data_IF_276230299502
#
_entry.id   IF_276230299502
#
_cell.length_a   1.000
_cell.length_b   1.000
_cell.length_c   1.000
_cell.angle_alpha   90.00
_cell.angle_beta   90.00
_cell.angle_gamma   90.00
#
_symmetry.space_group_name_H-M   'P 1'
#
loop_
_entity.id
_entity.type
_entity.pdbx_description
1 polymer ?
#
# COMPACT_ATOMS: atom_id res chain seq x y z
N UNK A 1 -14.03 3.78 -27.47
CA UNK A 1 -12.72 3.30 -27.28
C UNK A 1 -13.17 2.48 -25.76
N UNK A 2 -12.42 1.38 -25.44
CA UNK A 2 -12.28 0.73 -24.18
C UNK A 2 -11.98 1.62 -23.00
N UNK A 3 -11.61 2.97 -23.20
CA UNK A 3 -11.03 3.86 -22.24
C UNK A 3 -12.41 4.70 -21.91
N UNK A 4 -13.21 4.93 -22.61
CA UNK A 4 -14.35 5.42 -22.65
C UNK A 4 -15.71 4.81 -22.31
N UNK A 5 -15.79 3.51 -22.67
CA UNK A 5 -16.41 2.57 -22.02
C UNK A 5 -16.47 2.48 -20.57
N UNK A 6 -15.27 2.13 -19.95
CA UNK A 6 -14.70 1.93 -18.34
C UNK A 6 -14.62 3.60 -17.72
N UNK A 7 -14.85 4.08 -18.48
CA UNK A 7 -14.92 5.64 -17.40
C UNK A 7 -16.18 5.50 -17.23
N UNK A 8 -17.42 5.56 -18.39
CA UNK A 8 -19.00 5.48 -18.02
C UNK A 8 -19.12 4.55 -17.51
N UNK A 9 -18.92 3.32 -17.21
CA UNK A 9 -19.10 2.07 -16.22
C UNK A 9 -18.60 2.59 -14.57
N UNK A 10 -17.56 2.84 -14.69
CA UNK A 10 -16.95 3.31 -13.49
C UNK A 10 -17.36 4.29 -12.85
N UNK A 11 -17.33 5.27 -12.93
CA UNK A 11 -18.39 6.65 -12.71
C UNK A 11 -19.44 6.67 -11.78
N UNK A 12 -20.47 5.54 -12.54
CA UNK A 12 -21.70 4.78 -11.71
C UNK A 12 -21.67 4.33 -10.74
N UNK A 13 -20.63 3.50 -10.67
CA UNK A 13 -20.70 2.48 -9.87
C UNK A 13 -20.33 3.35 -8.18
N UNK A 14 -19.45 4.60 -8.41
CA UNK A 14 -19.54 5.46 -7.17
C UNK A 14 -21.56 5.65 -6.34
N UNK A 15 -22.05 5.83 -6.92
CA UNK A 15 -23.37 5.77 -6.67
C UNK A 15 -23.90 4.81 -6.05
N UNK A 16 -23.54 3.57 -6.77
CA UNK A 16 -23.84 2.23 -6.54
C UNK A 16 -23.58 1.77 -4.88
N UNK A 17 -22.47 2.83 -4.24
CA UNK A 17 -21.88 2.79 -2.77
C UNK A 17 -23.01 3.60 -1.97
N UNK A 18 -23.55 4.32 -2.56
CA UNK A 18 -24.31 5.62 -1.93
C UNK A 18 -24.97 5.28 -0.68
N UNK A 19 -24.79 3.71 0.11
CA UNK A 19 -25.52 3.65 1.05
C UNK A 19 -24.74 2.89 1.68
N UNK A 20 -23.78 2.45 1.06
CA UNK A 20 -22.63 1.27 2.07
C UNK A 20 -21.06 1.58 2.10
N UNK A 21 -20.73 1.42 3.21
CA UNK A 21 -19.17 2.06 3.33
C UNK A 21 -18.42 1.60 1.97
N UNK A 22 -17.35 2.24 2.08
CA UNK A 22 -16.27 2.22 1.00
C UNK A 22 -14.91 1.30 1.78
N UNK A 23 -15.36 -0.23 2.27
CA UNK A 23 -14.06 -1.08 2.64
C UNK A 23 -13.02 -0.93 1.70
N UNK A 24 -11.92 -1.27 2.58
CA UNK A 24 -10.27 -1.10 1.59
C UNK A 24 -10.25 -2.06 0.67
N UNK A 25 -10.79 -3.25 0.49
CA UNK A 25 -11.55 -4.37 -0.23
C UNK A 25 -11.72 -3.66 -1.70
N UNK A 26 -12.62 -2.98 -1.17
CA UNK A 26 -13.83 -2.07 -2.40
C UNK A 26 -12.80 -0.87 -2.63
N UNK A 27 -12.38 -0.56 -1.93
CA UNK A 27 -11.33 0.63 -2.67
C UNK A 27 -10.46 0.28 -3.50
N UNK A 28 -9.74 -0.84 -3.32
CA UNK A 28 -8.60 -1.49 -3.90
C UNK A 28 -9.15 -1.87 -5.46
N UNK A 29 -10.00 -2.26 -5.24
CA UNK A 29 -10.57 -3.31 -6.36
C UNK A 29 -11.29 -1.91 -7.40
N UNK A 30 -11.84 -1.23 -6.75
CA UNK A 30 -12.02 0.43 -7.62
C UNK A 30 -11.13 0.51 -8.38
N UNK A 31 -9.68 1.21 -7.69
CA UNK A 31 -8.95 1.71 -7.98
C UNK A 31 -7.53 0.92 -9.11
N UNK A 32 -7.69 -0.57 -8.71
CA UNK A 32 -7.56 -1.54 -9.82
C UNK A 32 -8.24 -1.72 -11.06
N UNK A 33 -9.31 -1.61 -10.77
CA UNK A 33 -10.00 -1.86 -12.10
C UNK A 33 -9.99 -0.28 -13.28
N UNK A 34 -10.28 0.63 -12.64
CA UNK A 34 -9.80 1.99 -12.82
C UNK A 34 -8.33 2.26 -13.55
N UNK A 35 -7.40 1.46 -13.29
CA UNK A 35 -5.91 1.34 -13.56
C UNK A 35 -5.71 3.11 -13.95
N UNK A 36 -5.30 3.03 -15.08
CA UNK A 36 -4.48 4.53 -16.20
C UNK A 36 -5.48 5.60 -16.13
N UNK A 37 -6.84 5.06 -15.81
CA UNK A 37 -7.82 5.97 -16.37
C UNK A 37 -8.37 6.56 -14.73
N UNK A 38 -7.83 6.17 -13.48
CA UNK A 38 -8.20 6.77 -12.44
C UNK A 38 -8.51 8.18 -12.58
N UNK A 39 -7.32 9.27 -12.43
CA UNK A 39 -7.37 10.32 -12.79
C UNK A 39 -8.65 11.08 -13.41
N UNK A 40 -8.90 10.82 -14.79
CA UNK A 40 -9.80 10.82 -15.29
C UNK A 40 -11.24 10.10 -14.81
N UNK A 41 -11.54 9.30 -13.90
CA UNK A 41 -12.82 8.87 -13.48
C UNK A 41 -13.46 10.22 -12.15
N UNK A 42 -11.90 10.40 -11.28
CA UNK A 42 -12.45 11.40 -10.42
C UNK A 42 -12.75 12.60 -11.21
N UNK A 43 -11.99 13.40 -12.27
CA UNK A 43 -12.60 15.00 -12.93
C UNK A 43 -14.26 14.43 -13.29
N UNK A 44 -14.61 13.36 -13.96
CA UNK A 44 -16.13 12.67 -14.21
C UNK A 44 -16.45 12.68 -13.13
N UNK A 45 -16.46 12.04 -12.27
CA UNK A 45 -17.92 11.86 -11.20
C UNK A 45 -17.87 12.88 -10.56
N UNK A 46 -16.85 14.18 -10.32
CA UNK A 46 -16.89 15.43 -9.90
C UNK A 46 -17.95 16.26 -10.80
N UNK A 47 -17.55 15.80 -12.29
CA UNK A 47 -18.39 16.77 -12.82
C UNK A 47 -19.80 16.32 -13.50
N UNK A 48 -20.20 15.08 -13.01
CA UNK A 48 -21.38 14.29 -13.39
C UNK A 48 -22.57 15.02 -12.26
N UNK A 49 -21.75 15.05 -11.25
CA UNK A 49 -22.80 15.49 -9.98
C UNK A 49 -22.99 17.28 -9.92
N UNK A 50 -23.92 16.86 -11.12
CA UNK A 50 -24.59 18.44 -11.25
C UNK A 50 -26.36 18.04 -10.86
N UNK A 51 -26.22 18.98 -9.61
CA UNK A 51 -28.01 19.41 -8.93
C UNK A 51 -27.72 20.43 -8.27
N UNK A 52 -29.45 21.24 -8.35
CA UNK A 52 -29.27 22.42 -7.67
C UNK A 52 -29.98 22.20 -6.67
N UNK A 53 -29.91 21.17 -6.07
CA UNK A 53 -29.69 21.52 -4.14
C UNK A 53 -28.67 21.00 -4.09
N UNK A 54 -27.99 22.30 -3.06
CA UNK A 54 -26.96 22.54 -2.48
C UNK A 54 -26.45 21.22 -1.75
N UNK A 55 -27.48 20.78 -0.41
CA UNK A 55 -27.32 20.25 0.55
C UNK A 55 -26.95 18.61 -0.28
N UNK A 56 -27.54 18.33 -1.23
CA UNK A 56 -27.13 16.84 -2.00
C UNK A 56 -25.87 16.83 -2.54
N UNK A 57 -25.70 18.20 -3.35
CA UNK A 57 -24.05 18.61 -3.76
C UNK A 57 -22.94 17.82 -2.78
N UNK A 58 -22.95 18.81 -1.97
CA UNK A 58 -22.04 18.95 -0.71
C UNK A 58 -22.24 17.66 -0.08
N UNK A 59 -23.11 16.89 0.31
CA UNK A 59 -23.11 15.35 0.91
C UNK A 59 -22.09 14.49 -0.95
N UNK A 60 -22.37 14.70 -1.51
CA UNK A 60 -21.85 13.78 -2.68
C UNK A 60 -20.58 14.36 -2.83
N UNK A 61 -19.94 15.47 -2.75
CA UNK A 61 -18.71 15.88 -2.67
C UNK A 61 -17.67 15.72 -1.39
N UNK A 62 -18.49 15.68 -0.54
CA UNK A 62 -17.73 14.68 0.65
C UNK A 62 -17.40 14.03 0.80
N UNK A 63 -18.41 12.56 0.15
CA UNK A 63 -18.61 11.25 0.35
C UNK A 63 -17.28 10.65 -1.00
N UNK A 64 -17.35 11.44 -1.93
CA UNK A 64 -15.79 11.97 -3.04
C UNK A 64 -14.67 11.84 -1.97
N UNK A 65 -14.78 13.13 -1.63
CA UNK A 65 -12.78 13.20 -1.07
C UNK A 65 -12.94 12.36 0.26
N UNK A 66 -13.51 11.65 0.75
CA UNK A 66 -13.32 10.37 1.87
C UNK A 66 -12.68 9.41 0.61
N UNK A 67 -13.49 9.07 -0.43
CA UNK A 67 -13.02 7.92 -1.47
C UNK A 67 -11.42 8.19 -1.50
N UNK A 68 -11.57 9.21 -2.14
CA UNK A 68 -9.89 10.23 -2.71
C UNK A 68 -8.81 9.88 -1.69
N UNK A 69 -9.34 10.35 -0.28
CA UNK A 69 -8.83 10.49 0.79
C UNK A 69 -8.23 9.01 1.21
N UNK A 70 -9.67 7.77 0.85
CA UNK A 70 -8.47 6.77 1.78
C UNK A 70 -7.87 5.89 0.75
N UNK A 71 -8.27 6.24 -0.83
CA UNK A 71 -7.23 5.89 -2.31
C UNK A 71 -5.83 6.48 -1.63
N UNK A 72 -5.92 7.50 -1.43
CA UNK A 72 -4.27 7.91 -1.45
C UNK A 72 -3.50 6.94 0.65
N UNK A 73 -4.33 7.08 1.20
CA UNK A 73 -4.07 6.55 2.53
C UNK A 73 -3.49 4.88 1.74
N UNK A 74 -4.38 3.89 1.53
CA UNK A 74 -4.06 2.63 0.93
C UNK A 74 -2.73 2.95 0.09
N UNK A 75 -2.72 3.57 -1.34
CA UNK A 75 -1.40 3.71 -2.19
C UNK A 75 -0.33 3.75 -1.13
N UNK A 76 -0.08 5.05 -0.52
CA UNK A 76 1.15 5.14 0.33
C UNK A 76 1.49 3.98 1.77
N UNK A 77 0.39 3.06 2.50
CA UNK A 77 0.70 1.84 2.89
C UNK A 77 0.71 0.67 2.02
N UNK A 78 0.26 0.45 1.00
CA UNK A 78 0.81 -0.46 0.55
C UNK A 78 2.18 -0.22 -0.71
N UNK A 79 2.29 1.17 -0.83
CA UNK A 79 4.07 1.94 -1.22
C UNK A 79 5.31 1.06 -0.20
N UNK A 80 4.64 1.79 1.15
CA UNK A 80 5.80 1.19 2.29
C UNK A 80 5.84 -0.02 2.14
N UNK A 81 4.23 -0.78 2.46
CA UNK A 81 4.11 -2.27 2.02
C UNK A 81 5.08 -3.34 1.10
N UNK A 82 5.22 -2.22 0.39
CA UNK A 82 6.30 -3.16 -0.51
C UNK A 82 7.95 -2.90 -0.45
N UNK A 83 8.39 -2.01 0.67
CA UNK A 83 9.70 -2.02 0.97
C UNK A 83 10.14 -3.34 1.36
N UNK A 84 11.43 -3.58 1.01
CA UNK A 84 12.03 -5.11 1.33
C UNK A 84 13.35 -4.97 2.27
N UNK A 85 13.70 -5.89 2.73
CA UNK A 85 15.08 -5.59 3.78
C UNK A 85 16.22 -5.83 2.12
N UNK A 86 17.32 -5.05 2.65
CA UNK A 86 18.58 -6.00 1.65
C UNK A 86 18.85 -7.49 1.98
N UNK A 87 18.70 -7.95 3.09
CA UNK A 87 18.66 -9.47 3.24
C UNK A 87 17.08 -10.20 3.69
N UNK A 88 17.34 -11.16 2.35
CA UNK A 88 15.97 -12.12 2.58
C UNK A 88 15.77 -13.19 3.71
N UNK A 89 14.70 -13.80 3.70
CA UNK A 89 14.49 -14.82 4.83
C UNK A 89 15.61 -16.05 5.23
N UNK A 90 15.82 -16.55 3.42
CA UNK A 90 16.81 -17.32 3.24
C UNK A 90 17.91 -17.08 3.62
N UNK A 91 18.39 -15.94 2.89
CA UNK A 91 20.13 -15.26 3.58
C UNK A 91 20.04 -15.12 5.13
N UNK A 92 19.40 -14.71 5.43
CA UNK A 92 19.00 -14.57 7.15
C UNK A 92 19.45 -16.05 7.77
N UNK A 93 18.82 -16.76 6.87
CA UNK A 93 19.03 -18.22 7.61
C UNK A 93 20.29 -18.68 7.21
N UNK A 94 20.91 -18.78 6.32
CA UNK A 94 21.99 -19.05 5.74
C UNK A 94 23.07 -18.45 6.24
N UNK A 95 23.08 -16.57 6.43
CA UNK A 95 24.25 -16.38 7.54
C UNK A 95 24.34 -16.43 9.08
N UNK A 96 23.03 -16.85 9.29
CA UNK A 96 22.90 -16.56 11.26
C UNK A 96 23.70 -18.76 11.35
N UNK A 97 22.97 -19.55 10.69
CA UNK A 97 22.89 -20.63 10.81
C UNK A 97 21.57 -20.85 11.37
N UNK A 98 20.22 -19.90 11.16
CA UNK A 98 19.01 -20.26 11.70
C UNK A 98 18.32 -21.23 11.18
N UNK A 99 16.93 -22.01 11.65
CA UNK A 99 16.13 -22.59 11.28
C UNK A 99 15.34 -21.86 10.90
N UNK A 100 13.81 -21.97 9.51
CA UNK A 100 12.71 -21.24 10.01
C UNK A 100 12.14 -21.49 11.05
N UNK A 101 11.62 -20.17 11.79
CA UNK A 101 11.36 -19.76 12.95
C UNK A 101 10.98 -17.83 13.44
N UNK A 102 10.73 -18.15 14.14
CA UNK A 102 10.22 -16.53 15.01
C UNK A 102 11.70 -15.86 15.00
N UNK A 103 12.56 -16.24 15.02
CA UNK A 103 14.01 -15.84 14.89
C UNK A 103 14.35 -15.02 13.69
N UNK A 104 13.70 -15.32 12.88
CA UNK A 104 13.94 -15.28 11.56
C UNK A 104 13.39 -14.35 11.24
N UNK A 105 12.05 -14.19 11.63
CA UNK A 105 10.98 -13.05 11.39
C UNK A 105 11.25 -11.70 12.36
N UNK A 106 12.23 -12.01 13.00
CA UNK A 106 12.67 -10.77 13.94
C UNK A 106 13.77 -10.01 13.58
N UNK A 107 14.94 -11.12 12.96
CA UNK A 107 16.20 -10.47 12.68
C UNK A 107 15.63 -9.52 10.95
N UNK A 108 14.59 -10.04 9.81
CA UNK A 108 14.16 -9.70 9.02
C UNK A 108 13.24 -8.51 9.27
N UNK A 109 12.37 -7.86 10.21
CA UNK A 109 11.80 -7.04 10.88
C UNK A 109 13.02 -5.94 11.57
N UNK A 110 14.12 -6.77 11.92
CA UNK A 110 15.38 -5.43 12.01
C UNK A 110 15.97 -5.04 11.04
N UNK A 111 16.28 -6.05 9.65
CA UNK A 111 16.87 -5.90 8.53
C UNK A 111 15.66 -4.67 7.75
N UNK A 112 14.23 -4.91 7.74
CA UNK A 112 13.29 -4.18 6.97
C UNK A 112 13.23 -2.56 7.71
N UNK A 113 13.47 -2.29 9.15
CA UNK A 113 13.81 -0.76 10.17
C UNK A 113 15.29 -0.36 9.39
N UNK A 114 16.17 -1.29 9.23
CA UNK A 114 17.66 -0.85 9.28
C UNK A 114 17.62 0.19 7.69
N UNK A 115 16.24 -0.96 6.68
CA UNK A 115 16.26 -0.23 5.31
C UNK A 115 15.41 0.87 4.77
N UNK A 116 14.57 1.04 6.30
CA UNK A 116 13.75 2.12 6.42
C UNK A 116 14.73 3.49 7.02
N UNK A 117 15.20 3.32 7.68
CA UNK A 117 15.84 4.52 8.30
C UNK A 117 16.72 4.84 7.56
N UNK A 118 17.94 3.98 6.73
CA UNK A 118 19.29 4.01 6.26
C UNK A 118 19.41 4.30 4.81
N UNK A 119 17.81 3.52 4.02
CA UNK A 119 17.60 3.21 2.77
C UNK A 119 18.81 1.83 2.39
N UNK A 120 18.70 1.73 0.99
CA UNK A 120 19.63 0.80 0.75
C UNK A 120 21.23 0.48 1.13
N UNK A 121 21.29 -0.77 1.40
CA UNK A 121 23.17 -0.80 1.97
C UNK A 121 23.07 -1.88 1.00
N UNK A 122 25.06 -1.92 0.74
CA UNK A 122 25.42 -2.85 -0.23
C UNK A 122 25.45 -4.04 0.39
N UNK A 123 25.61 -5.03 0.36
CA UNK A 123 25.07 -6.36 0.81
C UNK A 123 26.40 -6.92 2.26
N UNK A 124 27.35 -6.43 1.83
CA UNK A 124 28.44 -6.84 2.85
C UNK A 124 27.75 -5.86 3.75
N UNK A 125 28.09 -4.48 3.76
CA UNK A 125 27.49 -4.00 5.06
C UNK A 125 25.87 -4.10 6.07
N UNK A 126 24.80 -4.99 4.78
CA UNK A 126 23.60 -5.14 5.47
C UNK A 126 24.04 -6.45 6.01
N UNK A 127 25.04 -7.46 5.84
CA UNK A 127 25.52 -8.54 6.33
C UNK A 127 26.21 -8.32 7.67
N UNK A 128 27.01 -7.05 7.97
CA UNK A 128 27.70 -6.86 9.09
C UNK A 128 27.18 -6.36 10.39
N UNK A 129 25.61 -5.48 9.67
CA UNK A 129 24.47 -5.24 10.52
C UNK A 129 23.65 -6.33 11.26
N UNK A 130 23.53 -7.24 10.29
CA UNK A 130 22.85 -8.50 10.69
C UNK A 130 23.76 -8.92 11.62
N UNK A 131 24.87 -9.50 11.75
CA UNK A 131 25.52 -10.11 12.57
C UNK A 131 25.62 -8.96 13.87
N UNK A 132 25.62 -7.43 13.81
CA UNK A 132 25.80 -7.03 14.98
C UNK A 132 24.45 -7.17 15.66
N UNK A 133 23.31 -7.25 14.68
CA UNK A 133 21.90 -7.71 15.92
C UNK A 133 22.05 -8.77 16.25
N UNK A 134 22.13 -9.38 15.58
CA UNK A 134 22.01 -11.41 15.61
C UNK A 134 23.38 -11.01 16.81
N UNK A 135 24.25 -10.65 17.36
CA UNK A 135 25.04 -10.54 18.66
C UNK A 135 24.38 -9.87 19.94
N UNK A 136 23.65 -8.73 19.81
CA UNK A 136 23.32 -7.80 20.23
C UNK A 136 21.89 -8.73 20.84
N UNK A 137 21.47 -9.47 20.30
CA UNK A 137 20.14 -10.27 20.63
C UNK A 137 20.70 -11.64 21.42
N UNK A 138 21.84 -12.11 21.47
CA UNK A 138 22.27 -13.43 22.00
C UNK A 138 22.01 -14.05 21.01
N UNK A 139 21.54 -14.49 19.70
CA UNK A 139 21.91 -15.31 18.71
C UNK A 139 23.44 -15.45 18.18
N UNK A 140 23.79 -16.92 18.60
CA UNK A 140 25.37 -16.77 17.28
C UNK A 140 25.44 -17.54 16.34
N UNK A 141 26.10 -16.31 16.06
CA UNK A 141 26.20 -16.09 14.50
C UNK A 141 26.97 -17.75 13.98
N UNK A 142 26.72 -18.31 12.85
CA UNK A 142 27.28 -19.83 12.75
C UNK A 142 28.55 -19.73 12.44
#
# INVERSE_FOLDING_TARGET
>A
SDAVCKLVELHLRFYGYGRGEWTDSAVRRYVRDAGPVLERLHLLVRSDCTTRNKRKAAAQSAAYDALEARISVLAEEEELGRIRPDLDGNAIMALLGLPPGPAVGKAYNAMLELRLERGPLPYEEAVAELRAWAAAAGIPAG
#
